data_IF_708009273028
#
_entry.id   IF_708009273028
#
_cell.length_a   1.000
_cell.length_b   1.000
_cell.length_c   1.000
_cell.angle_alpha   90.00
_cell.angle_beta   90.00
_cell.angle_gamma   90.00
#
_symmetry.space_group_name_H-M   'P 1'
#
loop_
_entity.id
_entity.type
_entity.pdbx_description
1 polymer ?
#
# COMPACT_ATOMS: atom_id res chain seq x y z
N UNK A 1 13.07 -2.32 3.60
CA UNK A 1 13.06 -3.08 2.48
C UNK A 1 13.93 -4.26 2.89
N UNK A 2 13.25 -5.58 2.43
CA UNK A 2 14.14 -6.69 3.09
C UNK A 2 15.01 -6.87 1.90
N UNK A 3 16.16 -7.52 2.64
CA UNK A 3 17.09 -8.47 1.31
C UNK A 3 16.70 -9.46 0.42
N UNK A 4 16.97 -9.04 -0.91
CA UNK A 4 16.38 -9.83 -2.01
C UNK A 4 17.40 -10.47 -2.44
N UNK A 5 17.91 -11.90 -1.87
CA UNK A 5 18.71 -12.90 -2.10
C UNK A 5 18.23 -14.46 -3.48
N UNK A 6 18.94 -14.36 -4.47
CA UNK A 6 18.64 -15.20 -5.43
C UNK A 6 19.08 -16.75 -4.98
N UNK A 7 18.31 -17.51 -4.74
CA UNK A 7 18.90 -19.18 -4.54
C UNK A 7 18.02 -19.87 -4.91
N UNK A 8 18.34 -20.01 -6.42
CA UNK A 8 17.19 -21.15 -7.02
C UNK A 8 17.36 -22.47 -6.68
N UNK A 9 16.46 -23.20 -6.50
CA UNK A 9 15.95 -24.10 -5.87
C UNK A 9 16.22 -24.88 -6.86
N UNK A 10 17.47 -25.54 -7.61
CA UNK A 10 18.01 -26.20 -8.93
C UNK A 10 17.74 -27.83 -8.59
N UNK A 11 18.05 -28.39 -6.85
CA UNK A 11 17.11 -29.72 -7.23
C UNK A 11 16.10 -30.14 -6.99
N UNK A 12 14.88 -28.82 -6.69
CA UNK A 12 13.59 -29.24 -6.88
C UNK A 12 13.23 -29.90 -8.24
N UNK A 13 12.31 -31.00 -8.74
CA UNK A 13 11.88 -31.38 -9.53
C UNK A 13 11.34 -30.33 -10.46
N UNK A 14 10.29 -29.37 -10.26
CA UNK A 14 9.70 -28.19 -11.01
C UNK A 14 11.27 -27.45 -11.59
N UNK A 15 12.32 -27.18 -10.84
CA UNK A 15 13.24 -26.45 -11.73
C UNK A 15 13.58 -27.16 -12.53
N UNK A 16 14.09 -28.56 -12.35
CA UNK A 16 14.85 -29.39 -13.44
C UNK A 16 13.70 -29.29 -14.73
N UNK A 17 12.68 -29.43 -14.31
CA UNK A 17 11.73 -29.77 -15.49
C UNK A 17 12.15 -28.19 -16.74
N UNK A 18 12.43 -27.22 -16.25
CA UNK A 18 12.82 -25.77 -16.66
C UNK A 18 11.86 -25.30 -17.70
N UNK A 19 10.25 -25.97 -17.39
CA UNK A 19 9.07 -25.51 -18.85
C UNK A 19 9.71 -23.31 -17.93
N UNK A 20 8.89 -22.50 -19.39
CA UNK A 20 8.60 -21.19 -19.23
C UNK A 20 7.08 -21.24 -19.14
N UNK A 21 6.79 -19.84 -18.95
CA UNK A 21 5.40 -19.27 -19.42
C UNK A 21 5.78 -17.98 -19.86
N UNK A 22 5.01 -16.80 -20.86
CA UNK A 22 4.61 -15.67 -20.81
C UNK A 22 4.01 -15.31 -19.38
N UNK A 23 4.27 -14.41 -18.67
CA UNK A 23 3.92 -13.89 -17.49
C UNK A 23 2.56 -13.12 -17.48
N UNK A 24 1.44 -13.00 -17.08
CA UNK A 24 0.43 -12.25 -17.37
C UNK A 24 0.26 -12.01 -15.80
N UNK A 25 0.89 -12.35 -14.59
CA UNK A 25 -0.01 -11.89 -13.87
C UNK A 25 1.18 -12.06 -12.47
N UNK A 26 0.61 -11.93 -11.79
CA UNK A 26 1.84 -12.34 -10.02
C UNK A 26 0.41 -12.86 -9.08
N UNK A 27 0.57 -14.02 -8.05
CA UNK A 27 -0.44 -14.77 -7.39
C UNK A 27 0.22 -14.43 -5.95
N UNK A 28 -0.40 -13.83 -4.87
CA UNK A 28 0.58 -14.04 -3.58
C UNK A 28 -0.43 -15.09 -2.81
N UNK A 29 0.64 -15.59 -2.16
CA UNK A 29 0.30 -16.78 -1.01
C UNK A 29 0.76 -16.35 0.45
N UNK A 30 0.23 -17.27 1.13
CA UNK A 30 1.23 -17.68 2.39
C UNK A 30 1.13 -18.89 2.67
N UNK A 31 2.07 -19.36 3.07
CA UNK A 31 2.80 -20.61 3.19
C UNK A 31 1.68 -22.44 4.04
N UNK A 32 1.14 -21.34 4.90
CA UNK A 32 0.12 -22.48 5.57
C UNK A 32 0.22 -22.65 6.81
N UNK A 33 1.74 -22.57 7.35
CA UNK A 33 2.18 -22.97 8.50
C UNK A 33 3.06 -22.01 9.74
N UNK A 34 3.10 -22.37 10.28
CA UNK A 34 3.83 -21.21 11.57
C UNK A 34 5.29 -21.12 11.40
N UNK A 35 5.97 -20.72 10.12
CA UNK A 35 7.55 -20.44 9.98
C UNK A 35 7.72 -19.82 9.81
N UNK A 36 8.22 -18.55 10.36
CA UNK A 36 8.23 -17.11 10.05
C UNK A 36 9.93 -17.17 9.42
N UNK A 37 10.37 -18.05 8.96
CA UNK A 37 11.93 -18.52 8.44
C UNK A 37 11.64 -18.63 7.23
N UNK A 38 12.17 -18.14 6.13
CA UNK A 38 12.06 -18.48 4.14
C UNK A 38 13.17 -19.38 4.10
N UNK A 39 14.47 -19.57 4.98
CA UNK A 39 15.58 -20.40 4.38
C UNK A 39 15.19 -21.57 4.85
N UNK A 40 14.36 -22.15 5.27
CA UNK A 40 13.52 -23.32 5.85
C UNK A 40 12.96 -23.73 4.74
N UNK A 41 12.33 -23.44 4.08
CA UNK A 41 11.33 -24.04 2.90
C UNK A 41 12.18 -23.68 1.50
N UNK A 42 13.40 -22.71 1.28
CA UNK A 42 14.02 -22.92 0.55
C UNK A 42 15.23 -24.12 0.60
N UNK A 43 15.98 -24.83 2.15
CA UNK A 43 16.54 -26.02 2.68
C UNK A 43 15.87 -26.91 1.94
N UNK A 44 14.10 -27.05 2.34
CA UNK A 44 13.48 -28.46 2.36
C UNK A 44 13.06 -28.49 0.78
N UNK A 45 12.93 -27.55 0.26
CA UNK A 45 12.12 -27.78 -0.93
C UNK A 45 13.10 -27.84 -1.77
N UNK A 46 14.33 -27.83 -1.95
CA UNK A 46 15.46 -28.23 -2.76
C UNK A 46 16.12 -29.25 -2.64
N UNK A 47 15.46 -30.42 -3.02
CA UNK A 47 14.97 -31.41 -2.65
C UNK A 47 14.65 -32.62 -4.11
N UNK A 48 14.98 -33.31 -4.20
CA UNK A 48 15.08 -34.14 -5.78
C UNK A 48 13.52 -35.02 -5.28
N UNK A 49 13.47 -35.27 -4.23
CA UNK A 49 12.20 -35.96 -3.78
C UNK A 49 10.77 -35.29 -3.41
N UNK A 50 11.59 -33.90 -3.43
CA UNK A 50 10.26 -32.73 -3.21
C UNK A 50 9.23 -32.16 -4.63
N UNK A 51 8.39 -33.11 -4.88
CA UNK A 51 7.60 -33.07 -5.80
C UNK A 51 6.43 -32.92 -5.86
N UNK A 52 6.18 -31.94 -4.88
CA UNK A 52 4.70 -31.05 -4.29
C UNK A 52 4.39 -29.87 -4.80
N UNK A 53 5.09 -29.02 -4.67
CA UNK A 53 5.38 -27.70 -4.27
C UNK A 53 6.55 -27.04 -5.62
N UNK A 54 6.32 -25.79 -6.06
CA UNK A 54 7.95 -25.09 -6.19
C UNK A 54 7.03 -23.30 -6.54
N UNK A 55 7.81 -22.76 -5.89
CA UNK A 55 7.74 -21.37 -5.72
C UNK A 55 8.68 -20.50 -6.13
N UNK A 56 7.88 -19.12 -6.60
CA UNK A 56 9.00 -18.17 -7.93
C UNK A 56 9.98 -17.58 -6.39
N UNK A 57 9.50 -17.40 -5.23
CA UNK A 57 10.13 -16.82 -3.86
C UNK A 57 9.08 -16.80 -2.58
N UNK A 58 9.71 -17.08 -1.73
CA UNK A 58 9.46 -16.67 -0.41
C UNK A 58 10.04 -15.43 0.42
N UNK A 59 9.29 -14.76 1.07
CA UNK A 59 9.27 -13.53 1.64
C UNK A 59 8.94 -13.71 3.15
N UNK A 60 10.08 -13.66 3.93
CA UNK A 60 10.32 -13.37 5.90
C UNK A 60 10.07 -11.72 5.98
N UNK A 61 11.04 -11.38 7.11
CA UNK A 61 10.65 -9.81 7.98
C UNK A 61 11.76 -9.19 6.95
N UNK A 62 13.17 -10.12 7.12
CA UNK A 62 14.91 -8.98 6.72
C UNK A 62 14.89 -9.68 5.37
N UNK A 63 14.41 -10.86 5.25
CA UNK A 63 15.02 -11.41 3.77
C UNK A 63 13.80 -12.11 2.80
N UNK A 64 14.38 -12.04 1.44
CA UNK A 64 13.23 -12.36 0.19
C UNK A 64 14.32 -13.12 -1.02
N UNK A 65 14.04 -14.25 -0.61
CA UNK A 65 14.68 -15.57 -1.43
C UNK A 65 13.51 -15.67 -2.72
N UNK A 66 14.77 -15.58 -4.26
CA UNK A 66 14.31 -15.89 -5.32
C UNK A 66 14.64 -17.21 -5.52
N UNK A 67 13.76 -18.07 -6.14
CA UNK A 67 13.97 -19.52 -5.64
C UNK A 67 13.88 -20.32 -7.26
N UNK A 68 12.92 -19.40 -8.29
CA UNK A 68 13.01 -19.88 -9.64
C UNK A 68 13.22 -18.62 -10.24
N UNK A 69 13.82 -18.42 -11.24
CA UNK A 69 13.73 -17.66 -12.62
C UNK A 69 12.93 -17.28 -13.17
N UNK A 70 12.47 -15.93 -12.26
CA UNK A 70 11.50 -14.98 -13.13
C UNK A 70 11.29 -13.17 -12.97
N UNK A 71 12.80 -12.78 -13.29
CA UNK A 71 13.26 -11.77 -13.54
C UNK A 71 14.60 -12.07 -14.68
N UNK A 72 14.61 -13.18 -15.34
CA UNK A 72 15.89 -13.13 -15.92
C UNK A 72 15.47 -12.95 -17.46
N UNK A 73 16.88 -11.73 -17.87
CA UNK A 73 16.38 -11.60 -19.76
C UNK A 73 17.53 -12.85 -20.18
N UNK A 74 16.27 -13.44 -20.93
CA UNK A 74 16.91 -14.87 -21.48
C UNK A 74 17.28 -14.36 -23.17
N UNK A 75 16.66 -13.10 -23.68
CA UNK A 75 16.68 -12.67 -25.18
C UNK A 75 16.29 -11.26 -24.75
N UNK A 76 16.88 -10.62 -25.92
CA UNK A 76 16.54 -8.93 -26.68
C UNK A 76 14.49 -8.48 -25.85
N UNK A 77 13.67 -9.99 -25.77
CA UNK A 77 12.87 -9.66 -25.23
C UNK A 77 12.63 -10.12 -23.81
N UNK A 78 13.49 -10.06 -23.11
CA UNK A 78 13.36 -10.76 -21.61
C UNK A 78 12.04 -10.93 -20.56
N UNK A 79 11.25 -9.66 -20.86
CA UNK A 79 10.32 -8.93 -19.82
C UNK A 79 9.43 -10.00 -20.83
N UNK A 80 8.62 -10.52 -19.59
CA UNK A 80 6.91 -11.45 -19.88
C UNK A 80 7.57 -12.79 -19.78
N UNK A 81 8.46 -12.85 -19.07
CA UNK A 81 8.91 -14.87 -19.58
C UNK A 81 9.58 -14.81 -17.86
N UNK A 82 9.44 -16.41 -17.33
CA UNK A 82 9.56 -16.47 -15.84
C UNK A 82 9.74 -18.46 -16.27
N UNK A 83 10.05 -19.04 -15.33
CA UNK A 83 10.16 -20.82 -14.81
C UNK A 83 8.54 -20.94 -14.59
N UNK A 84 8.06 -21.87 -14.98
CA UNK A 84 7.06 -22.37 -14.54
C UNK A 84 6.90 -22.47 -13.44
N UNK A 85 5.74 -22.04 -12.29
CA UNK A 85 6.10 -22.70 -10.82
C UNK A 85 4.72 -23.89 -10.60
N UNK A 86 4.99 -23.98 -9.41
CA UNK A 86 4.12 -25.54 -8.94
C UNK A 86 3.46 -24.96 -7.85
N UNK A 87 2.49 -23.78 -7.60
CA UNK A 87 2.17 -23.05 -6.51
C UNK A 87 0.50 -23.03 -6.15
N UNK A 88 -0.31 -23.30 -7.33
CA UNK A 88 -1.12 -23.03 -7.02
C UNK A 88 -2.20 -24.19 -7.33
N UNK A 89 -1.92 -25.45 -8.02
CA UNK A 89 -2.72 -26.32 -8.32
C UNK A 89 -3.38 -26.22 -9.94
N UNK A 90 -4.28 -26.68 -9.84
CA UNK A 90 -5.62 -26.59 -10.90
C UNK A 90 -7.09 -25.91 -10.46
N UNK A 91 -7.65 -25.10 -11.20
CA UNK A 91 -9.08 -24.66 -10.77
C UNK A 91 -9.78 -25.21 -12.55
N UNK A 92 -11.31 -25.00 -12.16
CA UNK A 92 -12.29 -25.36 -13.03
C UNK A 92 -11.98 -25.02 -14.27
N UNK A 93 -11.05 -24.21 -14.87
CA UNK A 93 -11.33 -23.59 -15.87
C UNK A 93 -9.49 -23.48 -16.55
N UNK A 94 -8.38 -23.40 -15.30
CA UNK A 94 -6.97 -23.62 -16.04
C UNK A 94 -6.35 -23.56 -14.72
N UNK A 95 -5.04 -23.30 -15.21
CA UNK A 95 -4.17 -23.16 -13.70
C UNK A 95 -2.85 -22.08 -13.82
N UNK A 96 -3.43 -21.09 -13.04
CA UNK A 96 -2.16 -20.19 -12.64
C UNK A 96 -0.77 -20.41 -12.91
N UNK A 97 -0.76 -21.64 -12.64
CA UNK A 97 0.93 -22.17 -12.82
C UNK A 97 1.25 -22.00 -14.36
N UNK A 98 0.39 -21.37 -15.26
CA UNK A 98 0.71 -21.37 -16.49
C UNK A 98 0.86 -20.19 -17.05
N UNK A 99 0.66 -19.04 -16.10
CA UNK A 99 0.51 -17.75 -16.67
C UNK A 99 1.24 -16.64 -14.97
N UNK A 100 0.92 -17.28 -14.33
CA UNK A 100 1.65 -16.23 -13.21
C UNK A 100 2.92 -16.60 -12.54
N UNK A 101 3.56 -15.22 -11.82
CA UNK A 101 4.79 -16.32 -10.60
C UNK A 101 3.69 -16.16 -9.49
N UNK A 102 4.14 -16.84 -8.58
CA UNK A 102 3.46 -17.05 -7.27
C UNK A 102 4.80 -16.67 -6.07
N UNK A 103 4.00 -16.08 -5.37
CA UNK A 103 5.27 -15.47 -4.12
C UNK A 103 4.83 -16.29 -3.06
N UNK A 104 5.00 -16.51 -1.70
CA UNK A 104 4.72 -17.30 -0.83
C UNK A 104 5.26 -16.25 0.53
N UNK A 105 4.50 -15.83 1.22
CA UNK A 105 4.99 -15.00 2.58
C UNK A 105 4.35 -16.08 3.29
N UNK A 106 5.71 -16.30 4.35
CA UNK A 106 6.01 -16.76 5.51
C UNK A 106 4.97 -16.26 6.40
N UNK A 107 4.89 -16.77 7.59
CA UNK A 107 3.67 -16.81 8.73
C UNK A 107 4.51 -16.91 10.24
N UNK A 108 3.92 -15.97 10.82
CA UNK A 108 4.38 -15.76 12.28
C UNK A 108 4.19 -17.63 12.75
N UNK A 109 5.75 -17.61 13.97
CA UNK A 109 5.77 -18.64 14.75
C UNK A 109 4.68 -19.02 15.78
N UNK A 110 3.90 -17.37 16.50
CA UNK A 110 3.24 -17.66 17.39
C UNK A 110 1.33 -18.12 17.75
N UNK A 111 1.28 -18.25 15.90
CA UNK A 111 -0.10 -18.62 15.37
C UNK A 111 -0.15 -20.09 15.73
N UNK A 112 -1.36 -20.69 15.59
CA UNK A 112 -1.92 -22.21 16.05
C UNK A 112 -2.63 -22.67 14.44
N UNK A 113 -2.31 -23.43 13.61
CA UNK A 113 -3.24 -23.81 12.95
C UNK A 113 -3.96 -25.32 13.56
N UNK A 114 -5.60 -24.88 13.37
CA UNK A 114 -6.25 -25.85 14.06
C UNK A 114 -7.15 -26.62 13.18
N UNK A 115 -7.01 -26.13 11.57
CA UNK A 115 -7.39 -27.08 10.31
C UNK A 115 -7.86 -25.98 9.53
N UNK A 116 -7.30 -26.54 8.27
CA UNK A 116 -7.54 -25.97 7.00
C UNK A 116 -6.85 -24.38 6.94
N UNK A 117 -7.45 -23.61 6.84
CA UNK A 117 -6.58 -21.58 6.73
C UNK A 117 -6.92 -21.68 8.24
N UNK A 118 -7.46 -22.09 9.21
CA UNK A 118 -8.12 -21.61 11.02
C UNK A 118 -6.81 -21.42 11.17
N UNK A 119 -6.52 -20.96 12.30
CA UNK A 119 -5.28 -20.86 13.29
C UNK A 119 -5.65 -19.95 14.38
N UNK A 120 -5.45 -19.95 15.66
CA UNK A 120 -5.42 -19.20 16.57
C UNK A 120 -4.17 -18.61 17.48
N UNK A 121 -4.51 -17.38 17.69
CA UNK A 121 -3.33 -16.94 18.68
C UNK A 121 -3.43 -16.34 19.96
N UNK A 122 -3.15 -16.53 20.84
CA UNK A 122 -2.97 -16.17 21.83
C UNK A 122 -2.90 -14.53 22.14
N UNK A 123 -3.84 -14.19 23.19
CA UNK A 123 -3.79 -12.21 22.95
C UNK A 123 -2.78 -11.74 23.21
N UNK A 124 -1.75 -12.07 24.32
CA UNK A 124 -0.85 -11.57 24.41
C UNK A 124 0.71 -11.16 22.94
N UNK A 125 0.01 -12.73 22.30
CA UNK A 125 0.97 -13.01 21.33
C UNK A 125 0.25 -12.12 20.05
N UNK A 126 -0.93 -11.49 20.04
CA UNK A 126 -1.15 -11.20 18.72
C UNK A 126 -0.92 -10.10 18.08
N UNK A 127 -0.41 -8.85 18.85
CA UNK A 127 0.05 -7.79 18.24
C UNK A 127 1.65 -8.30 17.68
N UNK A 128 2.20 -9.36 18.38
CA UNK A 128 3.60 -10.03 17.30
C UNK A 128 3.27 -10.36 15.97
N UNK A 129 2.34 -10.74 16.03
CA UNK A 129 2.05 -11.61 14.58
C UNK A 129 1.00 -10.81 13.98
N UNK A 130 0.32 -9.86 14.04
CA UNK A 130 0.01 -8.37 13.36
C UNK A 130 1.30 -8.12 12.57
N UNK A 131 2.65 -7.56 13.88
CA UNK A 131 2.96 -6.84 12.87
C UNK A 131 4.20 -7.55 12.37
N UNK A 132 4.71 -9.09 12.91
CA UNK A 132 4.72 -9.83 11.49
C UNK A 132 4.22 -9.95 9.84
N UNK A 133 2.89 -9.88 9.53
CA UNK A 133 2.29 -10.03 8.81
C UNK A 133 2.52 -8.88 8.18
N UNK A 134 2.11 -7.92 8.93
CA UNK A 134 2.23 -6.43 8.38
C UNK A 134 3.95 -6.29 7.27
N UNK A 135 5.12 -6.30 8.42
CA UNK A 135 6.21 -6.37 7.47
C UNK A 135 6.13 -7.24 6.37
N UNK A 136 5.68 -8.40 6.65
CA UNK A 136 5.91 -9.60 5.35
C UNK A 136 4.99 -8.86 3.97
N UNK A 137 3.82 -8.25 4.77
CA UNK A 137 2.82 -7.76 3.44
C UNK A 137 3.93 -6.49 2.30
N UNK A 138 4.13 -5.62 3.04
CA UNK A 138 5.00 -4.97 2.88
C UNK A 138 6.16 -4.55 2.03
N UNK A 139 6.65 -6.13 2.52
CA UNK A 139 8.23 -6.57 1.92
C UNK A 139 7.50 -7.26 0.45
N UNK A 140 6.38 -7.50 0.55
CA UNK A 140 5.81 -8.56 -0.47
C UNK A 140 5.34 -6.93 -1.79
N UNK A 141 4.82 -6.02 -1.19
CA UNK A 141 4.76 -4.99 -2.03
C UNK A 141 5.83 -4.59 -2.49
N UNK A 142 6.74 -4.39 -1.86
CA UNK A 142 8.18 -3.63 -2.57
C UNK A 142 8.60 -4.82 -3.39
N UNK A 143 8.58 -6.45 -3.76
CA UNK A 143 9.21 -7.06 -4.53
C UNK A 143 7.97 -7.37 -5.92
N UNK A 144 6.47 -7.05 -5.46
CA UNK A 144 5.43 -7.29 -6.48
C UNK A 144 5.25 -5.81 -7.77
N UNK A 145 5.61 -4.49 -6.58
CA UNK A 145 5.87 -3.64 -7.30
C UNK A 145 7.60 -3.73 -8.34
N UNK A 146 8.29 -4.26 -8.08
CA UNK A 146 9.41 -4.74 -8.86
C UNK A 146 9.44 -5.92 -10.08
N UNK A 147 8.32 -6.76 -9.45
CA UNK A 147 7.98 -7.37 -10.91
C UNK A 147 7.61 -7.20 -12.00
N UNK A 148 5.86 -6.23 -11.46
CA UNK A 148 5.17 -5.27 -12.34
C UNK A 148 5.96 -4.38 -13.07
N UNK A 149 7.17 -3.97 -13.07
CA UNK A 149 7.70 -3.17 -13.36
C UNK A 149 8.86 -3.81 -14.81
N UNK A 150 9.23 -5.34 -14.08
CA UNK A 150 10.21 -5.95 -15.13
C UNK A 150 9.07 -6.97 -16.45
N UNK A 151 7.77 -6.84 -15.62
CA UNK A 151 7.31 -7.67 -16.80
C UNK A 151 6.77 -6.64 -17.56
N UNK A 152 6.33 -5.13 -17.15
CA UNK A 152 5.02 -4.39 -17.95
C UNK A 152 3.96 -4.53 -17.29
N UNK A 153 3.51 -5.00 -16.51
CA UNK A 153 2.07 -5.23 -15.77
C UNK A 153 1.75 -4.17 -14.96
N UNK A 154 -0.26 -4.03 -15.47
CA UNK A 154 -0.70 -2.95 -14.06
C UNK A 154 -1.02 -4.05 -13.33
N UNK A 155 -0.90 -3.54 -12.04
CA UNK A 155 -1.16 -3.92 -10.72
C UNK A 155 -2.74 -3.54 -10.37
N UNK A 156 -3.27 -3.10 -10.98
CA UNK A 156 -4.78 -2.46 -10.93
C UNK A 156 -5.51 -3.17 -11.92
N UNK A 157 -5.28 -3.83 -12.48
CA UNK A 157 -6.06 -4.20 -13.56
C UNK A 157 -6.35 -5.47 -13.36
N UNK A 158 -7.70 -6.18 -13.64
CA UNK A 158 -8.51 -7.55 -12.94
C UNK A 158 -7.22 -8.73 -13.16
N UNK A 159 -7.05 -9.05 -12.61
CA UNK A 159 -6.78 -10.82 -13.18
C UNK A 159 -4.97 -10.80 -12.97
N UNK A 160 -4.92 -9.45 -12.86
CA UNK A 160 -3.17 -9.80 -12.82
C UNK A 160 -2.44 -9.60 -11.53
N UNK A 161 -2.68 -9.32 -10.08
CA UNK A 161 -2.37 -9.58 -9.31
C UNK A 161 -3.51 -10.57 -8.60
N UNK A 162 -3.51 -11.41 -8.04
CA UNK A 162 -4.60 -12.55 -7.37
C UNK A 162 -3.63 -12.49 -6.21
N UNK A 163 -4.99 -13.12 -5.03
CA UNK A 163 -4.60 -14.00 -3.87
C UNK A 163 -4.81 -15.85 -4.62
N UNK A 164 -4.08 -16.28 -3.99
CA UNK A 164 -4.88 -17.63 -4.24
C UNK A 164 -6.24 -18.12 -4.01
N UNK A 165 -7.35 -17.79 -2.79
CA UNK A 165 -8.80 -17.39 -2.84
C UNK A 165 -8.92 -16.86 -4.44
N UNK A 166 -8.90 -15.71 -4.62
CA UNK A 166 -9.17 -15.10 -6.07
C UNK A 166 -8.71 -15.43 -6.84
N UNK A 167 -7.91 -16.77 -7.09
CA UNK A 167 -7.14 -17.55 -8.41
C UNK A 167 -8.30 -18.27 -8.49
N UNK A 168 -8.76 -19.12 -6.97
CA UNK A 168 -9.35 -20.23 -6.85
C UNK A 168 -11.33 -19.77 -7.49
N UNK A 169 -11.41 -18.48 -6.69
CA UNK A 169 -13.01 -17.82 -7.50
C UNK A 169 -13.05 -17.74 -8.91
N UNK A 170 -11.89 -17.57 -9.32
CA UNK A 170 -11.27 -17.50 -10.71
C UNK A 170 -11.71 -18.64 -11.95
N UNK A 171 -11.32 -19.83 -11.08
CA UNK A 171 -11.47 -21.15 -11.32
C UNK A 171 -10.11 -21.40 -12.19
N UNK A 172 -8.78 -20.62 -11.71
CA UNK A 172 -7.38 -20.97 -11.94
C UNK A 172 -6.73 -21.41 -11.02
N UNK A 173 -6.85 -21.81 -9.65
CA UNK A 173 -6.38 -22.06 -8.65
C UNK A 173 -7.21 -23.54 -7.49
N UNK A 174 -6.77 -24.62 -7.21
CA UNK A 174 -7.46 -25.38 -6.06
C UNK A 174 -7.81 -24.35 -5.04
N UNK A 175 -8.67 -24.96 -4.62
CA UNK A 175 -9.05 -24.33 -3.14
C UNK A 175 -8.38 -24.09 -2.02
N UNK A 176 -8.23 -22.95 -2.01
CA UNK A 176 -7.58 -22.45 -1.09
C UNK A 176 -7.78 -20.50 -0.16
N UNK A 177 -7.32 -20.25 0.70
CA UNK A 177 -8.07 -19.13 1.65
C UNK A 177 -6.66 -18.05 1.90
N UNK A 178 -5.65 -18.40 1.31
CA UNK A 178 -4.34 -17.75 1.65
C UNK A 178 -3.88 -16.26 0.29
N UNK A 179 -3.68 -15.33 0.68
CA UNK A 179 -3.26 -14.99 2.27
C UNK A 179 -4.30 -14.72 2.85
N UNK A 180 -5.54 -13.94 2.16
CA UNK A 180 -6.50 -13.43 2.73
C UNK A 180 -6.97 -13.44 4.52
N UNK A 181 -7.23 -15.17 4.50
CA UNK A 181 -7.09 -16.05 5.84
C UNK A 181 -6.62 -14.76 6.59
N UNK A 182 -5.15 -14.77 6.91
CA UNK A 182 -4.08 -14.11 7.68
C UNK A 182 -4.73 -12.72 8.16
N UNK A 183 -4.91 -11.67 7.05
CA UNK A 183 -5.11 -10.16 7.56
C UNK A 183 -6.93 -10.51 8.25
N UNK A 184 -7.94 -11.35 7.94
CA UNK A 184 -8.88 -11.35 8.16
C UNK A 184 -8.99 -11.89 9.92
N UNK A 185 -8.39 -12.62 10.21
CA UNK A 185 -8.29 -13.57 11.39
C UNK A 185 -7.35 -12.73 12.76
N UNK A 186 -6.43 -12.27 11.79
CA UNK A 186 -5.20 -11.30 12.87
C UNK A 186 -6.41 -9.71 13.33
N UNK A 187 -7.55 -9.59 12.49
CA UNK A 187 -8.23 -8.45 12.64
C UNK A 187 -7.43 -7.35 11.79
N UNK A 188 -6.33 -7.35 10.76
CA UNK A 188 -6.70 -6.25 10.40
C UNK A 188 -7.14 -5.85 8.99
N UNK A 189 -7.51 -4.15 9.11
CA UNK A 189 -8.08 -3.65 7.92
C UNK A 189 -7.60 -3.52 7.08
N UNK A 190 -7.42 -4.59 6.01
CA UNK A 190 -6.34 -4.81 4.76
C UNK A 190 -6.35 -5.91 3.90
N UNK A 191 -6.34 -5.40 2.42
CA UNK A 191 -7.56 -6.47 1.81
C UNK A 191 -6.58 -6.65 0.65
N UNK A 192 -7.12 -7.63 -0.85
CA UNK A 192 -5.82 -7.39 -1.84
C UNK A 192 -6.50 -6.45 -2.54
N UNK A 193 -7.50 -5.79 -2.71
CA UNK A 193 -7.80 -4.33 -3.42
C UNK A 193 -6.39 -3.45 -2.70
N UNK A 194 -6.63 -3.02 -1.58
CA UNK A 194 -5.71 -2.57 -0.49
C UNK A 194 -4.01 -2.83 -1.05
N UNK A 195 -3.59 -4.12 -0.99
CA UNK A 195 -2.31 -4.67 -1.89
C UNK A 195 -1.93 -4.25 -2.49
N UNK A 196 -2.99 -4.15 -3.68
CA UNK A 196 -2.85 -3.77 -5.64
C UNK A 196 -2.55 -2.11 -5.56
N UNK A 197 -3.17 -1.17 -4.69
CA UNK A 197 -3.14 0.04 -4.26
C UNK A 197 -2.18 0.13 -3.94
N UNK A 198 -1.14 -0.51 -3.04
CA UNK A 198 -0.20 -0.24 -2.26
C UNK A 198 0.88 -0.47 -3.35
N UNK A 199 0.72 -1.79 -4.09
CA UNK A 199 1.55 -2.40 -5.37
C UNK A 199 1.51 -0.90 -5.99
N UNK A 200 0.47 -0.38 -6.93
CA UNK A 200 0.96 0.37 -7.61
C UNK A 200 1.77 2.13 -7.17
N UNK A 201 1.23 2.48 -5.99
CA UNK A 201 2.01 3.61 -5.40
C UNK A 201 3.35 3.40 -5.50
N UNK A 202 3.66 2.22 -4.45
CA UNK A 202 5.05 1.84 -4.90
C UNK A 202 5.80 2.00 -6.25
N UNK A 203 5.10 1.29 -7.48
CA UNK A 203 5.56 1.13 -8.55
C UNK A 203 5.76 2.46 -9.12
N UNK A 204 4.94 3.23 -8.72
CA UNK A 204 5.03 5.27 -9.49
C UNK A 204 5.51 5.66 -8.71
N UNK A 205 6.38 5.59 -7.40
CA UNK A 205 6.89 6.52 -6.34
C UNK A 205 6.00 6.88 -5.55
N UNK A 206 4.14 7.00 -5.54
CA UNK A 206 3.64 7.65 -5.01
C UNK A 206 3.69 7.38 -3.34
N UNK A 207 4.29 8.13 -3.06
CA UNK A 207 4.42 8.31 -1.64
C UNK A 207 2.68 8.40 -0.83
N UNK A 208 2.30 7.45 -0.11
CA UNK A 208 1.24 7.47 0.50
C UNK A 208 1.14 8.81 0.91
N UNK A 209 0.14 9.43 0.87
CA UNK A 209 0.29 10.22 2.10
C UNK A 209 -1.02 9.65 3.06
N UNK A 210 -0.12 9.30 4.62
CA UNK A 210 -0.79 8.70 5.19
C UNK A 210 -2.23 8.86 5.47
N UNK A 211 -2.82 8.47 5.66
CA UNK A 211 -4.41 8.42 5.35
C UNK A 211 -4.94 8.93 6.87
N UNK A 212 -3.87 8.54 7.62
CA UNK A 212 -4.23 9.03 8.90
C UNK A 212 -3.83 10.36 9.34
N UNK A 213 -4.64 11.10 8.90
CA UNK A 213 -4.68 12.61 9.24
C UNK A 213 -4.75 12.63 10.30
N UNK A 214 -3.36 13.30 11.31
CA UNK A 214 -3.56 13.27 13.03
C UNK A 214 -4.38 14.62 12.68
N UNK A 215 -4.75 15.07 14.07
CA UNK A 215 -5.40 16.63 14.48
C UNK A 215 -3.81 17.53 14.44
N UNK A 216 -2.87 16.82 14.52
CA UNK A 216 -1.68 17.58 14.39
C UNK A 216 -1.01 17.72 12.74
N UNK A 217 -1.44 16.57 11.75
CA UNK A 217 -1.02 17.41 10.77
C UNK A 217 -1.98 17.90 9.68
N UNK A 218 -3.32 17.58 10.07
CA UNK A 218 -4.42 18.96 9.88
C UNK A 218 -4.32 19.89 10.28
N UNK A 219 -3.70 20.34 11.55
CA UNK A 219 -3.43 21.57 12.44
C UNK A 219 -2.59 22.34 11.34
N UNK A 220 -1.36 21.56 11.15
CA UNK A 220 0.02 22.15 10.07
C UNK A 220 -0.49 22.20 8.48
N UNK A 221 -1.34 21.53 8.09
CA UNK A 221 -1.61 21.98 6.87
C UNK A 221 -2.66 23.30 6.44
N UNK A 222 -3.70 22.92 7.80
CA UNK A 222 -4.53 24.57 7.33
C UNK A 222 -3.54 25.50 8.03
N UNK A 223 -2.62 25.55 8.74
CA UNK A 223 -1.51 26.75 9.11
C UNK A 223 -1.09 26.91 7.79
N UNK A 224 -0.45 26.17 7.01
CA UNK A 224 -0.16 26.36 6.07
C UNK A 224 -0.89 26.92 4.80
N UNK A 225 -1.77 26.11 4.64
CA UNK A 225 -3.18 26.93 3.94
C UNK A 225 -3.88 28.10 3.80
N UNK A 226 -3.86 28.47 5.49
CA UNK A 226 -4.11 30.14 5.78
C UNK A 226 -3.12 30.92 5.75
N UNK A 227 -1.36 30.58 5.58
CA UNK A 227 -0.44 31.20 5.19
C UNK A 227 -0.46 31.75 3.73
N UNK A 228 -0.96 31.16 2.95
CA UNK A 228 -1.39 31.63 1.46
C UNK A 228 -2.65 32.52 1.24
N UNK A 229 -3.54 32.47 2.14
CA UNK A 229 -4.59 33.48 2.38
C UNK A 229 -4.39 34.43 2.58
N UNK A 230 -2.53 34.96 3.43
CA UNK A 230 -2.43 36.43 4.18
C UNK A 230 -1.86 37.01 2.56
N UNK A 231 -2.76 37.20 1.47
CA UNK A 231 -2.99 38.69 0.97
C UNK A 231 -3.98 39.61 0.73
N UNK A 232 -3.72 40.75 -0.06
CA UNK A 232 -4.73 41.04 -0.21
C UNK A 232 -6.06 41.17 -1.90
N UNK A 233 -5.56 39.45 -2.29
CA UNK A 233 -6.44 39.09 -3.56
C UNK A 233 -8.02 39.07 -2.60
N UNK A 234 -8.78 39.76 -3.36
CA UNK A 234 -10.26 39.78 -3.21
C UNK A 234 -11.17 39.96 -4.39
N UNK A 235 -12.61 39.81 -4.14
CA UNK A 235 -13.50 39.88 -5.62
C UNK A 235 -13.39 41.06 -5.67
N UNK A 236 -13.68 41.68 -7.09
CA UNK A 236 -14.26 42.87 -7.63
C UNK A 236 -15.31 43.33 -6.78
N UNK A 237 -16.34 42.40 -6.77
CA UNK A 237 -17.80 42.36 -5.89
C UNK A 237 -18.04 43.64 -4.70
N UNK A 238 -16.74 43.04 -4.00
CA UNK A 238 -16.72 43.34 -1.84
C UNK A 238 -16.03 44.92 -2.23
N UNK A 239 -15.64 45.35 -3.39
CA UNK A 239 -14.41 46.71 -3.29
C UNK A 239 -14.86 47.55 -2.30
N UNK A 240 -16.26 48.23 -2.82
CA UNK A 240 -17.10 49.07 -2.38
C UNK A 240 -17.27 48.73 -0.84
N UNK A 241 -17.56 47.80 -0.40
CA UNK A 241 -17.71 47.16 1.06
C UNK A 241 -16.49 47.47 2.11
N UNK A 242 -15.48 46.80 1.50
CA UNK A 242 -13.89 46.77 2.03
C UNK A 242 -13.56 48.43 2.17
N UNK A 243 -13.11 49.00 1.04
CA UNK A 243 -13.17 50.29 0.89
C UNK A 243 -13.63 51.33 2.11
N UNK A 244 -15.11 51.19 2.09
CA UNK A 244 -15.68 51.80 3.33
C UNK A 244 -15.61 51.24 4.63
N UNK A 245 -15.68 49.34 4.94
CA UNK A 245 -15.24 48.68 6.15
C UNK A 245 -13.70 49.42 6.70
N UNK A 246 -12.56 49.77 5.72
CA UNK A 246 -11.32 50.20 5.97
C UNK A 246 -11.50 51.93 6.59
N UNK A 247 -12.17 52.31 5.77
CA UNK A 247 -12.19 54.21 6.12
C UNK A 247 -12.84 54.34 7.35
N UNK A 248 -13.82 53.21 7.90
CA UNK A 248 -14.96 53.57 9.15
C UNK A 248 -13.82 52.60 10.87
N UNK A 249 -12.88 52.19 10.35
CA UNK A 249 -11.68 51.43 10.94
C UNK A 249 -12.94 50.25 11.47
N UNK A 250 -13.52 49.65 10.82
CA UNK A 250 -14.54 48.38 11.16
C UNK A 250 -13.39 47.08 10.98
N UNK A 251 -12.68 47.33 9.39
CA UNK A 251 -11.73 46.24 8.84
C UNK A 251 -10.52 46.79 9.51
N UNK A 252 -9.63 46.12 10.49
CA UNK A 252 -8.19 46.48 10.24
C UNK A 252 -7.31 45.31 9.49
N UNK A 253 -6.15 45.46 9.03
CA UNK A 253 -5.16 44.47 8.67
C UNK A 253 -4.29 43.94 9.99
N UNK A 254 -4.06 42.89 9.09
CA UNK A 254 -3.46 41.47 9.98
C UNK A 254 -1.96 41.93 10.57
N UNK A 255 -1.78 43.14 10.77
CA UNK A 255 -0.42 43.61 11.00
C UNK A 255 0.97 43.07 10.48
N UNK A 256 0.80 42.22 9.64
CA UNK A 256 1.97 42.00 8.37
C UNK A 256 1.52 43.03 7.16
N UNK A 257 3.07 43.26 6.45
CA UNK A 257 2.49 44.26 5.02
C UNK A 257 3.11 43.29 4.29
N UNK A 258 2.48 43.87 2.60
CA UNK A 258 3.31 43.44 1.26
C UNK A 258 4.80 44.05 1.14
N UNK A 259 4.73 43.36 0.30
CA UNK A 259 6.16 44.15 -0.64
C UNK A 259 6.38 45.21 -0.69
N UNK A 260 5.06 45.75 -1.21
CA UNK A 260 4.98 47.48 -1.14
C UNK A 260 5.08 47.82 0.00
N UNK A 261 4.95 47.69 1.17
CA UNK A 261 4.79 48.27 2.78
C UNK A 261 3.19 48.68 2.56
N UNK A 262 2.40 48.05 2.16
CA UNK A 262 1.00 47.91 2.44
C UNK A 262 0.60 47.07 3.22
N UNK A 263 -0.35 47.13 3.99
CA UNK A 263 -1.15 46.30 5.35
C UNK A 263 -2.01 45.16 4.62
N UNK A 264 -1.71 44.10 5.07
CA UNK A 264 -2.39 43.28 4.52
C UNK A 264 -3.67 42.96 5.05
N UNK A 265 -4.74 42.28 4.47
CA UNK A 265 -5.97 42.79 5.10
C UNK A 265 -6.65 41.10 5.20
N UNK A 266 -5.90 40.12 4.57
CA UNK A 266 -5.92 39.18 4.33
C UNK A 266 -7.85 38.53 4.04
N UNK A 267 -8.08 38.95 3.10
CA UNK A 267 -9.98 39.07 2.25
C UNK A 267 -10.45 37.74 2.43
N UNK A 268 -9.64 36.39 1.85
CA UNK A 268 -10.37 35.76 1.68
C UNK A 268 -10.14 34.30 3.12
N UNK A 269 -8.94 35.17 4.00
CA UNK A 269 -8.97 34.08 5.39
C UNK A 269 -10.12 34.18 6.50
N UNK A 270 -10.28 32.82 6.38
CA UNK A 270 -11.32 32.55 7.74
C UNK A 270 -11.50 33.41 8.92
N UNK A 271 -12.81 33.53 9.04
CA UNK A 271 -12.62 34.74 10.19
C UNK A 271 -13.49 33.95 11.79
N UNK A 272 -12.81 34.02 12.80
CA UNK A 272 -13.54 33.46 13.77
C UNK A 272 -14.75 34.28 14.57
N UNK A 273 -15.01 33.68 15.62
CA UNK A 273 -16.29 34.38 16.13
C UNK A 273 -16.12 35.55 16.97
N UNK A 274 -14.68 35.41 17.07
CA UNK A 274 -14.38 36.43 18.44
C UNK A 274 -13.90 37.54 17.32
N UNK A 275 -13.68 37.93 15.95
CA UNK A 275 -13.53 38.71 15.09
C UNK A 275 -14.58 39.10 14.80
N UNK A 276 -15.77 38.43 14.60
CA UNK A 276 -16.96 38.82 14.04
C UNK A 276 -17.33 39.67 14.70
N UNK A 277 -17.76 38.84 16.30
CA UNK A 277 -18.35 40.06 17.31
C UNK A 277 -17.37 41.30 17.82
N UNK A 278 -15.98 41.39 17.50
CA UNK A 278 -15.59 42.29 17.67
C UNK A 278 -15.85 43.47 16.41
N UNK A 279 -16.23 42.72 15.61
CA UNK A 279 -16.27 43.84 14.43
C UNK A 279 -17.60 44.53 14.63
N UNK A 280 -18.99 43.62 14.83
CA UNK A 280 -20.25 43.82 14.95
C UNK A 280 -20.15 44.96 16.53
N UNK A 281 -19.16 44.82 17.56
CA UNK A 281 -19.26 45.85 18.45
C UNK A 281 -18.70 47.26 17.92
N UNK A 282 -17.41 46.86 17.28
CA UNK A 282 -17.18 48.26 16.87
C UNK A 282 -18.82 49.43 16.10
N UNK A 283 -18.82 47.52 15.04
CA UNK A 283 -19.99 48.87 14.49
C UNK A 283 -21.47 49.45 15.48
N UNK A 284 -21.84 48.86 16.55
CA UNK A 284 -22.54 48.73 17.10
C UNK A 284 -22.42 50.52 18.10
N UNK A 285 -21.08 50.50 18.54
CA UNK A 285 -20.45 51.61 19.44
C UNK A 285 -20.45 52.65 18.36
N UNK A 286 -19.81 53.21 16.79
CA UNK A 286 -20.00 53.66 15.76
C UNK A 286 -21.23 54.43 15.77
N UNK A 287 -22.66 53.41 15.86
CA UNK A 287 -23.97 53.78 15.63
C UNK A 287 -24.50 54.51 16.82
N UNK A 288 -24.15 54.11 18.14
CA UNK A 288 -24.55 54.72 19.52
C UNK A 288 -25.47 53.44 20.23
N UNK A 289 -25.40 52.54 19.77
CA UNK A 289 -26.59 51.37 19.58
C UNK A 289 -26.11 50.37 21.10
N UNK A 290 -25.03 51.05 21.74
CA UNK A 290 -24.57 50.05 22.87
C UNK A 290 -25.08 50.98 23.78
#
# INVERSE_FOLDING_TARGET
MAEIITQYMTENPCYKKGRKIAVKGLMLHSIGCSQPNPEVFVKNWNNPSYNKACVHGFIGLNKIFITLPCMEVTNTSGHGIAHRAWHCGAGTKSSANNTHIGIEMCEPSCIKYIGGCTFTVKDKDKPAAIAFVKQCTENAVDLFAKLCKYHNLNPLESGVIISHKEGHDLGVASDHQDPDHLWRQLGMNYSMDQFRKDVYNKMNNIEEDDDNMTAEKFTELMREYRATLQTNNCNAYSEEARNWAIKNGFLQGTGAKDSNGMPIYAYTDFMTREQFVTVLYRFAKAKGLE
#
